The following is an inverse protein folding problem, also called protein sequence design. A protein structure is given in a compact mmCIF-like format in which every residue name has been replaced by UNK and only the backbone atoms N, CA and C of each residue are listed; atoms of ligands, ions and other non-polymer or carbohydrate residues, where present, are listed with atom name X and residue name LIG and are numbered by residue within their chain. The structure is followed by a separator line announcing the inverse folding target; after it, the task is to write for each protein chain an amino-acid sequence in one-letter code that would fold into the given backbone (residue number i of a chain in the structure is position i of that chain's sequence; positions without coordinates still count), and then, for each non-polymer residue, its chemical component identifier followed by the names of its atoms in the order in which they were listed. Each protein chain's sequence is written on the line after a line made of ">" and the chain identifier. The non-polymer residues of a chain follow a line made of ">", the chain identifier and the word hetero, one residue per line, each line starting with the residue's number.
data_IF_044104089632
#
_entry.id   IF_044104089632
#
_cell.length_a   1.000
_cell.length_b   1.000
_cell.length_c   1.000
_cell.angle_alpha   90.00
_cell.angle_beta   90.00
_cell.angle_gamma   90.00
#
_symmetry.space_group_name_H-M   'P 1'
#
loop_
_entity.id
_entity.type
_entity.pdbx_description
1 polymer ?
#
# COMPACT_ATOMS: atom_id res chain seq x y z
N UNK A 1 0.44 6.30 11.43
CA UNK A 1 1.50 6.32 10.68
C UNK A 1 1.34 6.03 8.96
N UNK A 2 2.16 6.31 8.78
CA UNK A 2 2.05 6.13 7.28
C UNK A 2 2.16 4.77 6.32
N UNK A 3 1.43 4.37 5.74
CA UNK A 3 1.53 3.09 4.55
C UNK A 3 1.95 3.65 3.47
N UNK A 4 2.96 3.16 3.20
CA UNK A 4 3.70 3.87 1.64
C UNK A 4 3.28 2.69 0.86
N UNK A 5 2.64 2.48 -0.24
CA UNK A 5 2.25 1.60 -1.39
C UNK A 5 3.06 2.07 -2.55
N UNK A 6 3.69 0.98 -3.52
CA UNK A 6 4.48 1.85 -4.66
C UNK A 6 3.38 1.28 -5.70
N UNK A 7 3.31 2.11 -6.47
CA UNK A 7 1.67 2.20 -7.33
C UNK A 7 1.99 0.57 -8.69
N UNK A 8 3.45 0.10 -8.74
CA UNK A 8 3.38 -0.95 -9.36
C UNK A 8 2.31 -2.45 -8.91
N UNK A 9 1.92 -2.29 -7.48
CA UNK A 9 1.65 -2.98 -6.58
C UNK A 9 0.07 -2.58 -6.37
N UNK A 10 -0.87 -1.68 -7.76
CA UNK A 10 -2.11 -1.40 -7.41
C UNK A 10 -2.46 -1.88 -8.53
N UNK A 11 -1.94 -2.64 -9.91
CA UNK A 11 -2.25 -3.25 -11.12
C UNK A 11 -1.98 -4.20 -10.92
N UNK A 12 -2.77 -4.90 -11.82
CA UNK A 12 -2.39 -6.03 -12.09
C UNK A 12 -0.93 -6.65 -12.25
N UNK A 13 -0.15 -7.93 -11.72
CA UNK A 13 -1.06 -9.20 -11.02
C UNK A 13 -1.74 -8.84 -9.52
N UNK A 14 -1.64 -7.59 -9.17
CA UNK A 14 -2.14 -7.45 -7.71
C UNK A 14 -3.87 -7.92 -7.72
N UNK A 15 -4.80 -8.38 -6.90
CA UNK A 15 -5.76 -8.48 -6.77
C UNK A 15 -7.26 -7.33 -6.23
N UNK A 16 -7.19 -6.76 -7.20
CA UNK A 16 -7.91 -5.20 -6.39
C UNK A 16 -8.74 -5.65 -5.27
N UNK A 17 -9.48 -6.61 -5.56
CA UNK A 17 -10.28 -6.82 -3.27
C UNK A 17 -9.31 -6.79 -2.36
N UNK A 18 -8.05 -7.51 -2.89
CA UNK A 18 -7.06 -7.73 -1.68
C UNK A 18 -6.29 -6.68 -1.54
N UNK A 19 -6.10 -5.43 -2.40
CA UNK A 19 -5.41 -4.35 -1.91
C UNK A 19 -6.62 -3.56 -1.17
N UNK A 20 -8.30 -3.58 -1.56
CA UNK A 20 -9.14 -2.87 -1.05
C UNK A 20 -8.66 -3.38 0.69
N UNK A 21 -9.09 -4.45 1.09
CA UNK A 21 -9.01 -5.05 1.85
C UNK A 21 -7.50 -4.78 2.57
N UNK A 22 -6.77 -4.38 2.34
CA UNK A 22 -5.66 -4.18 3.33
C UNK A 22 -5.21 -2.61 3.49
N UNK A 23 -5.72 -2.12 2.60
CA UNK A 23 -6.33 -0.34 3.05
C UNK A 23 -6.75 -0.57 3.66
N UNK A 24 -8.00 -1.08 3.61
CA UNK A 24 -9.25 -1.03 4.83
C UNK A 24 -8.63 -1.44 6.31
N UNK A 25 -8.13 -2.42 6.00
CA UNK A 25 -7.24 -3.14 7.30
C UNK A 25 -6.23 -2.10 8.05
N UNK A 26 -5.30 -1.81 7.10
CA UNK A 26 -4.28 -0.43 7.83
C UNK A 26 -5.01 0.55 8.08
N UNK A 27 -5.81 1.20 7.40
CA UNK A 27 -6.78 2.68 7.56
C UNK A 27 -7.36 2.20 8.52
N UNK A 28 -8.62 1.58 8.61
CA UNK A 28 -9.87 1.39 9.99
C UNK A 28 -9.12 0.76 11.06
N UNK A 29 -8.68 -0.72 11.16
CA UNK A 29 -7.91 -1.05 11.87
C UNK A 29 -6.53 -0.56 12.65
N UNK A 30 -6.10 -0.37 11.88
CA UNK A 30 -4.15 0.19 12.62
C UNK A 30 -4.18 1.57 12.47
N UNK A 31 -5.31 2.47 11.74
CA UNK A 31 -5.70 3.97 12.02
C UNK A 31 -4.43 4.53 11.81
N UNK A 32 -4.07 4.09 10.14
CA UNK A 32 -2.55 4.22 9.26
C UNK A 32 -3.31 5.28 8.09
N UNK A 33 -2.76 6.78 8.13
CA UNK A 33 -2.52 7.25 6.70
C UNK A 33 -1.82 6.29 5.40
N UNK A 34 -2.72 5.70 4.18
CA UNK A 34 -2.25 4.82 3.39
C UNK A 34 -2.19 6.50 1.53
N UNK A 35 -0.62 5.89 1.28
CA UNK A 35 -0.52 6.44 0.25
C UNK A 35 -0.04 6.03 -0.72
N UNK A 36 0.00 6.24 -1.93
CA UNK A 36 0.32 5.34 -3.26
C UNK A 36 1.47 6.30 -3.42
N UNK A 37 2.40 5.50 -3.86
CA UNK A 37 3.91 6.25 -4.15
C UNK A 37 4.17 5.91 -5.61
N UNK A 38 4.24 7.32 -6.33
CA UNK A 38 4.20 7.09 -7.86
C UNK A 38 5.17 8.63 -8.32
N UNK A 39 6.10 8.08 -9.14
CA UNK A 39 6.55 8.57 -10.13
C UNK A 39 5.99 9.89 -11.16
N UNK A 40 4.90 9.55 -11.33
CA UNK A 40 3.00 9.51 -12.23
C UNK A 40 1.68 9.38 -11.53
N UNK A 41 1.83 10.12 -10.72
CA UNK A 41 0.61 10.52 -9.96
C UNK A 41 -0.47 10.31 -10.78
N UNK A 42 -0.75 11.67 -11.91
CA UNK A 42 -1.78 12.08 -12.71
C UNK A 42 -2.73 10.84 -13.13
N UNK A 43 -1.70 9.52 -13.57
CA UNK A 43 -2.04 8.50 -14.34
C UNK A 43 -2.58 7.46 -13.79
N UNK A 44 -2.10 7.22 -12.35
CA UNK A 44 -3.09 6.58 -11.38
C UNK A 44 -4.76 6.10 -10.92
N UNK A 45 -4.94 7.68 -10.38
CA UNK A 45 -6.29 7.97 -10.01
C UNK A 45 -7.25 7.72 -10.67
N UNK A 46 -7.22 7.93 -12.62
CA UNK A 46 -8.61 7.52 -13.63
C UNK A 46 -8.90 5.97 -13.33
N UNK A 47 -7.68 5.50 -12.76
CA UNK A 47 -7.94 3.72 -12.70
C UNK A 47 -8.54 2.94 -11.56
N UNK A 48 -8.43 3.64 -10.38
CA UNK A 48 -7.95 3.86 -9.09
C UNK A 48 -10.03 4.14 -8.56
N UNK A 49 -10.13 5.44 -8.63
CA UNK A 49 -11.53 6.24 -8.99
C UNK A 49 -12.93 5.09 -8.68
N UNK A 50 -12.98 4.81 -10.01
CA UNK A 50 -14.11 4.05 -9.96
C UNK A 50 -14.16 2.85 -9.76
N UNK A 51 -13.15 1.86 -9.21
CA UNK A 51 -13.01 0.37 -8.33
C UNK A 51 -13.06 0.79 -7.15
N UNK A 52 -13.07 2.03 -6.19
CA UNK A 52 -13.18 2.12 -5.04
C UNK A 52 -11.54 2.36 -4.72
N UNK A 53 -10.70 1.97 -5.32
CA UNK A 53 -9.28 2.17 -4.62
C UNK A 53 -9.12 3.23 -3.95
N UNK A 54 -9.36 3.99 -4.20
CA UNK A 54 -9.30 5.48 -2.87
C UNK A 54 -9.97 5.18 -2.02
N UNK A 55 -10.50 4.72 -1.43
CA UNK A 55 -11.76 4.69 -0.60
C UNK A 55 -10.87 4.94 0.72
N UNK A 56 -10.07 4.21 0.75
CA UNK A 56 -8.84 4.20 2.61
C UNK A 56 -7.10 4.85 1.49
N UNK A 57 -7.23 5.75 0.71
CA UNK A 57 -6.12 6.17 0.38
C UNK A 57 -6.24 7.67 0.48
N UNK A 58 -5.38 8.20 1.00
CA UNK A 58 -5.86 9.50 1.55
C UNK A 58 -4.83 10.42 -0.15
N UNK A 59 -3.73 10.07 -0.67
CA UNK A 59 -3.32 10.63 -1.60
C UNK A 59 -1.59 9.40 -2.31
N UNK A 60 -2.13 10.21 -3.80
CA UNK A 60 -1.02 10.11 -4.52
C UNK A 60 0.50 10.90 -4.52
N UNK A 61 1.67 10.37 -3.90
CA UNK A 61 3.00 11.29 -3.50
C UNK A 61 3.70 11.06 -4.55
N UNK A 62 4.95 11.79 -4.22
CA UNK A 62 6.39 11.61 -5.13
C UNK A 62 7.44 10.82 -4.42
N UNK A 63 7.66 9.79 -5.14
CA UNK A 63 9.02 9.19 -4.34
C UNK A 63 10.06 9.65 -3.20
N UNK A 64 9.14 9.45 -2.09
CA UNK A 64 10.69 9.89 -0.78
C UNK A 64 9.55 11.39 -0.12
N UNK A 65 8.77 11.83 -0.38
CA UNK A 65 8.17 12.54 0.17
C UNK A 65 7.36 12.37 1.58
N UNK A 66 7.59 10.87 2.38
CA UNK A 66 6.64 10.45 3.23
C UNK A 66 7.62 9.35 3.62
N UNK A 67 7.62 9.43 4.97
CA UNK A 67 8.27 8.70 5.80
C UNK A 67 7.49 7.53 6.53
N UNK A 68 7.51 6.33 6.80
CA UNK A 68 6.44 5.31 7.20
C UNK A 68 7.14 3.98 6.64
N UNK A 69 6.06 2.79 7.18
CA UNK A 69 5.94 1.73 6.60
C UNK A 69 6.09 1.28 4.97
N UNK A 70 6.69 1.18 4.06
CA UNK A 70 6.99 0.60 2.46
C UNK A 70 6.24 -0.41 2.10
N UNK A 71 5.60 -0.71 1.48
CA UNK A 71 5.11 -2.00 0.36
C UNK A 71 5.64 -1.88 -0.69
N UNK A 72 6.82 -2.38 -1.23
CA UNK A 72 7.72 -2.56 -2.26
C UNK A 72 7.75 -3.25 -2.96
N UNK A 73 8.16 -3.87 -4.47
CA UNK A 73 8.53 -4.95 -5.47
C UNK A 73 9.98 -5.04 -4.77
N UNK A 74 10.96 -4.42 -4.63
CA UNK A 74 12.37 -4.33 -4.34
C UNK A 74 12.88 -4.07 -3.13
N UNK A 75 13.58 -4.19 -1.98
CA UNK A 75 14.51 -3.31 -0.91
C UNK A 75 15.07 -2.38 -1.47
N UNK A 76 14.41 -1.36 -1.99
CA UNK A 76 15.00 0.19 -2.45
C UNK A 76 15.17 1.15 -0.99
N UNK A 77 13.86 0.79 0.53
CA UNK A 77 14.47 1.44 1.24
C UNK A 77 14.41 0.77 2.73
N UNK A 78 15.12 1.37 3.78
CA UNK A 78 14.90 0.83 4.46
C UNK A 78 13.08 0.50 5.55
N UNK A 79 13.20 -0.63 6.38
CA UNK A 79 11.32 -0.76 7.31
C UNK A 79 10.36 -1.02 5.70
N UNK A 80 11.15 -2.02 4.68
CA UNK A 80 9.73 -2.63 3.45
C UNK A 80 9.38 -3.65 4.22
N UNK A 81 8.32 -4.25 3.46
CA UNK A 81 7.28 -5.31 3.27
C UNK A 81 7.49 -5.88 1.77
N UNK A 82 8.15 -6.35 1.29
CA UNK A 82 8.98 -6.85 -0.18
C UNK A 82 7.46 -8.17 -0.63
N UNK A 83 6.84 -7.99 -1.46
CA UNK A 83 5.59 -8.38 -2.14
C UNK A 83 5.89 -8.06 -3.73
N UNK A 84 5.35 -8.84 -4.34
CA UNK A 84 5.51 -8.48 -5.91
C UNK A 84 4.11 -8.49 -6.26
N UNK A 85 3.48 -8.88 -5.62
CA UNK A 85 1.54 -8.81 -5.58
C UNK A 85 1.22 -8.34 -4.24
N UNK A 86 -0.45 -7.62 -4.31
CA UNK A 86 -0.97 -8.09 -3.32
C UNK A 86 -2.29 -9.10 -3.76
N UNK A 87 -2.32 -10.13 -2.92
CA UNK A 87 -3.24 -11.46 -3.32
C UNK A 87 -3.64 -11.86 -2.41
N UNK A 88 -5.32 -12.90 -2.60
CA UNK A 88 -5.93 -13.07 -1.23
C UNK A 88 -4.85 -14.19 -0.68
N UNK A 89 -3.94 -14.74 -1.30
CA UNK A 89 -3.32 -16.27 -0.82
C UNK A 89 -1.80 -15.13 -0.07
N UNK A 90 -1.42 -13.79 -0.04
CA UNK A 90 -0.95 -13.24 0.79
C UNK A 90 -1.13 -11.88 1.75
N UNK A 91 -2.07 -11.53 1.97
CA UNK A 91 -2.78 -10.46 2.37
C UNK A 91 -2.67 -10.85 3.86
N UNK A 92 -2.54 -11.57 4.39
CA UNK A 92 -2.97 -11.88 5.85
C UNK A 92 -0.51 -11.97 6.61
N UNK A 93 -0.38 -12.38 5.24
CA UNK A 93 1.31 -12.46 5.68
C UNK A 93 1.88 -10.89 5.67
N UNK A 94 1.22 -9.75 4.66
CA UNK A 94 1.37 -8.74 4.46
C UNK A 94 1.02 -7.80 5.64
N UNK A 95 -0.27 -8.17 6.25
CA UNK A 95 -0.94 -7.19 7.50
C UNK A 95 0.23 -7.85 8.84
N UNK A 96 0.51 -8.72 8.96
CA UNK A 96 1.39 -9.55 9.80
C UNK A 96 2.71 -9.00 10.28
N UNK A 97 3.82 -8.14 8.32
CA UNK A 97 4.68 -7.83 8.64
C UNK A 97 4.69 -6.39 8.39
N UNK A 98 3.50 -5.78 7.96
CA UNK A 98 3.71 -4.17 8.79
C UNK A 98 3.39 -3.91 10.12
N UNK A 99 2.39 -5.07 10.94
CA UNK A 99 2.38 -4.84 12.32
C UNK A 99 3.86 -4.85 12.88
N UNK A 100 4.65 -5.94 12.60
CA UNK A 100 5.75 -5.96 12.98
C UNK A 100 6.44 -4.78 12.76
N UNK A 101 6.72 -4.26 11.26
CA UNK A 101 7.70 -2.94 11.11
C UNK A 101 6.87 -1.81 12.23
N UNK A 102 5.58 -1.72 12.61
CA UNK A 102 5.42 -0.81 13.35
C UNK A 102 5.67 -0.95 14.86
N UNK A 103 6.47 -2.21 15.47
CA UNK A 103 6.58 -2.72 16.72
C UNK A 103 5.20 -3.07 17.12
N UNK A 104 4.12 -3.35 16.55
CA UNK A 104 3.35 -3.91 17.35
C UNK A 104 3.35 -5.02 17.15
N UNK A 105 3.04 -6.26 18.62
CA UNK A 105 3.18 -7.28 18.47
C UNK A 105 2.05 -8.27 18.12
#
# INVERSE_FOLDING_TARGET
>A
MTIIIRDQLVNPPTWFPSFRDLTLYCNVFLRDDIVIESDDADSYAPWLRPRGGLDFVEDIVRPGSEDGVRLDVAPNYPRSVITDRIAPENVHRLISQIRMCRGLR
#
